data_IF_780454379211
#
_entry.id   IF_780454379211
#
_cell.length_a   1.000
_cell.length_b   1.000
_cell.length_c   1.000
_cell.angle_alpha   90.00
_cell.angle_beta   90.00
_cell.angle_gamma   90.00
#
_symmetry.space_group_name_H-M   'P 1'
#
loop_
_entity.id
_entity.type
_entity.pdbx_description
1 polymer ?
#
# COMPACT_ATOMS: atom_id res chain seq x y z
N UNK A 1 21.94 10.27 16.98
CA UNK A 1 21.31 9.13 16.73
C UNK A 1 19.93 9.81 15.75
N UNK A 2 20.43 9.91 13.95
CA UNK A 2 19.79 10.40 13.02
C UNK A 2 18.64 9.42 13.15
N UNK A 3 17.35 10.57 12.68
CA UNK A 3 16.13 9.83 12.47
C UNK A 3 16.14 9.79 10.80
N UNK A 4 16.18 8.53 10.07
CA UNK A 4 15.75 8.19 8.74
C UNK A 4 14.41 8.20 8.18
N UNK A 5 13.74 8.53 7.37
CA UNK A 5 12.66 8.54 6.69
C UNK A 5 11.85 6.89 6.85
N UNK A 6 10.29 7.18 8.00
CA UNK A 6 9.28 6.29 7.98
C UNK A 6 8.35 6.89 7.16
N UNK A 7 7.34 5.47 6.42
CA UNK A 7 6.14 6.10 5.87
C UNK A 7 5.63 4.90 5.44
N UNK A 8 4.62 4.44 6.08
CA UNK A 8 3.84 2.91 6.26
C UNK A 8 2.30 3.62 6.12
N UNK A 9 1.69 3.35 4.91
CA UNK A 9 0.86 4.24 4.65
C UNK A 9 -0.58 2.83 4.08
N UNK A 10 -1.57 2.64 4.69
CA UNK A 10 -2.41 1.52 4.09
C UNK A 10 -4.04 2.14 3.42
N UNK A 11 -4.23 1.84 2.25
CA UNK A 11 -5.96 1.91 1.74
C UNK A 11 -6.34 0.76 1.15
N UNK A 12 -7.31 0.68 0.88
CA UNK A 12 -8.07 -0.26 0.20
C UNK A 12 -8.12 0.51 -1.41
N UNK A 13 -8.25 -0.67 -2.31
CA UNK A 13 -8.75 -0.45 -3.62
C UNK A 13 -9.91 -0.97 -3.77
N UNK A 14 -11.23 0.06 -3.88
CA UNK A 14 -12.37 -0.04 -4.01
C UNK A 14 -13.38 0.39 -5.51
N UNK A 15 -14.00 -0.74 -5.88
CA UNK A 15 -15.18 -0.35 -7.14
C UNK A 15 -15.60 0.85 -7.26
N UNK A 16 -15.99 1.15 -5.57
CA UNK A 16 -16.97 2.23 -5.28
C UNK A 16 -16.39 3.62 -5.42
N UNK A 17 -14.88 3.59 -5.49
CA UNK A 17 -14.25 5.01 -5.91
C UNK A 17 -14.22 4.90 -7.22
N UNK A 18 -14.59 4.39 -8.06
CA UNK A 18 -13.95 4.36 -9.39
C UNK A 18 -12.46 3.68 -9.88
N UNK A 19 -11.95 2.86 -8.96
CA UNK A 19 -10.87 2.04 -9.12
C UNK A 19 -10.74 0.33 -9.69
N UNK A 20 -9.84 0.10 -10.42
CA UNK A 20 -9.57 -1.12 -10.51
C UNK A 20 -8.49 -2.19 -10.46
N UNK A 21 -8.39 -3.05 -9.94
CA UNK A 21 -7.38 -3.85 -9.28
C UNK A 21 -6.37 -4.34 -10.57
N UNK A 22 -6.89 -4.77 -11.73
CA UNK A 22 -6.01 -4.47 -12.91
C UNK A 22 -5.34 -3.10 -13.44
N UNK A 23 -6.03 -2.04 -13.17
CA UNK A 23 -5.62 -0.58 -13.65
C UNK A 23 -4.42 -0.02 -12.54
N UNK A 24 -4.33 -0.42 -11.57
CA UNK A 24 -3.80 -0.31 -10.00
C UNK A 24 -2.44 -1.22 -9.98
N UNK A 25 -2.34 -2.46 -10.30
CA UNK A 25 -1.86 -3.49 -10.95
C UNK A 25 -0.75 -2.95 -11.97
N UNK A 26 -0.76 -2.73 -13.12
CA UNK A 26 -0.34 -2.19 -14.02
C UNK A 26 0.30 -0.87 -13.69
N UNK A 27 -0.25 0.16 -13.11
CA UNK A 27 0.18 1.54 -12.94
C UNK A 27 1.74 0.89 -12.06
N UNK A 28 1.61 0.13 -11.23
CA UNK A 28 2.34 -0.47 -9.54
C UNK A 28 3.67 -1.08 -11.12
N UNK A 29 3.34 -2.00 -11.65
CA UNK A 29 4.41 -2.67 -12.45
C UNK A 29 5.07 -2.44 -13.56
N UNK A 30 4.72 -1.08 -13.89
CA UNK A 30 4.77 -0.64 -15.02
C UNK A 30 4.22 -1.68 -16.20
N UNK A 31 3.50 -2.22 -16.19
CA UNK A 31 2.92 -3.69 -17.65
C UNK A 31 1.47 -3.23 -17.92
N UNK A 32 1.44 -3.39 -19.02
CA UNK A 32 0.01 -3.44 -19.68
C UNK A 32 -0.80 -4.35 -19.54
N UNK A 33 -1.68 -4.36 -18.91
CA UNK A 33 -2.75 -5.37 -18.40
C UNK A 33 -4.01 -5.32 -18.80
N UNK A 34 -5.02 -6.38 -19.14
CA UNK A 34 -6.39 -6.11 -19.92
C UNK A 34 -6.97 -6.47 -18.56
N UNK A 35 -7.95 -5.28 -18.43
CA UNK A 35 -9.34 -5.83 -17.34
C UNK A 35 -10.25 -6.46 -17.95
N UNK A 36 -10.55 -7.87 -18.03
CA UNK A 36 -11.86 -8.73 -18.28
C UNK A 36 -13.13 -7.77 -18.02
N UNK A 37 -13.17 -7.61 -16.40
CA UNK A 37 -14.22 -6.97 -15.66
C UNK A 37 -15.17 -5.22 -16.54
N UNK A 38 -13.92 -4.51 -17.12
CA UNK A 38 -14.03 -3.21 -18.02
C UNK A 38 -14.19 -3.56 -19.48
N UNK A 39 -13.26 -4.25 -19.79
CA UNK A 39 -12.92 -4.66 -21.56
C UNK A 39 -12.06 -3.23 -22.01
N UNK A 40 -11.60 -3.18 -20.71
CA UNK A 40 -9.96 -2.50 -21.70
C UNK A 40 -8.58 -2.81 -21.11
N UNK A 41 -7.57 -2.07 -21.58
CA UNK A 41 -6.58 -1.99 -21.54
C UNK A 41 -6.22 -1.17 -20.47
N UNK A 42 -5.02 -1.52 -19.70
CA UNK A 42 -4.29 -0.29 -18.67
C UNK A 42 -2.86 -0.51 -19.34
N UNK A 43 -2.41 0.74 -19.55
CA UNK A 43 -0.90 0.51 -20.29
C UNK A 43 -0.04 1.26 -19.68
N UNK A 44 0.94 0.83 -18.80
CA UNK A 44 1.95 1.99 -17.88
C UNK A 44 3.30 1.39 -18.42
N UNK A 45 3.76 0.69 -19.75
CA UNK A 45 4.79 0.31 -19.90
C UNK A 45 6.26 1.55 -20.52
N UNK A 46 5.53 2.82 -20.78
CA UNK A 46 6.54 3.98 -20.74
C UNK A 46 6.40 4.44 -19.53
N UNK A 47 5.88 4.31 -18.05
CA UNK A 47 6.28 4.83 -16.53
C UNK A 47 7.72 4.48 -16.27
N UNK A 48 8.06 5.37 -16.13
CA UNK A 48 9.41 5.76 -15.43
C UNK A 48 9.76 5.13 -13.91
N UNK A 49 10.63 4.71 -13.36
CA UNK A 49 11.43 4.62 -12.07
C UNK A 49 10.88 3.49 -11.52
N UNK A 50 10.08 2.46 -12.34
CA UNK A 50 10.47 1.34 -11.49
C UNK A 50 11.34 0.00 -11.96
N UNK A 51 11.85 -0.15 -10.24
CA UNK A 51 13.12 -0.62 -10.68
C UNK A 51 12.67 -2.22 -10.55
N UNK A 52 11.60 -2.53 -9.92
CA UNK A 52 11.39 -4.09 -10.34
C UNK A 52 10.12 -4.40 -9.54
N UNK A 53 9.28 -5.36 -10.20
CA UNK A 53 8.05 -6.13 -9.72
C UNK A 53 7.92 -7.78 -9.84
N UNK A 54 7.42 -7.97 -8.70
CA UNK A 54 7.40 -9.41 -8.33
C UNK A 54 6.23 -9.92 -7.44
N UNK A 55 5.14 -10.79 -7.65
CA UNK A 55 4.35 -11.75 -7.04
C UNK A 55 4.85 -13.03 -6.27
N UNK A 56 4.79 -12.87 -5.02
CA UNK A 56 5.05 -13.72 -3.98
C UNK A 56 3.93 -14.34 -3.67
N UNK A 57 3.74 -16.05 -4.00
CA UNK A 57 2.45 -16.48 -3.35
C UNK A 57 2.87 -17.49 -2.52
N UNK A 58 1.51 -17.43 -1.44
CA UNK A 58 1.80 -18.90 -0.49
C UNK A 58 1.74 -20.29 -0.94
N UNK A 59 2.19 -21.13 -0.44
CA UNK A 59 2.27 -22.87 -0.72
C UNK A 59 1.42 -23.01 -1.58
N UNK A 60 0.11 -22.54 -0.97
CA UNK A 60 -1.05 -23.84 -1.77
C UNK A 60 -2.12 -22.65 -2.56
N UNK A 61 -1.35 -21.42 -3.14
CA UNK A 61 -1.84 -20.59 -4.24
C UNK A 61 -1.59 -21.36 -5.66
N UNK A 62 -2.44 -20.91 -6.40
CA UNK A 62 -2.42 -21.26 -8.02
C UNK A 62 -0.88 -20.92 -8.88
N UNK A 63 -0.03 -21.58 -9.09
CA UNK A 63 1.03 -21.14 -9.52
C UNK A 63 0.65 -20.33 -11.26
N UNK A 64 -0.87 -20.27 -11.43
CA UNK A 64 -1.17 -19.26 -12.63
C UNK A 64 -0.95 -17.73 -11.51
N UNK A 65 -1.25 -17.71 -10.62
CA UNK A 65 -1.02 -16.54 -10.22
C UNK A 65 0.00 -15.74 -9.88
N UNK A 66 1.24 -16.60 -10.42
CA UNK A 66 2.66 -15.75 -10.85
C UNK A 66 2.73 -14.62 -12.02
N UNK A 67 1.49 -15.08 -12.76
CA UNK A 67 0.94 -13.84 -14.13
C UNK A 67 -0.02 -12.92 -13.61
N UNK A 68 0.65 -11.39 -13.95
CA UNK A 68 -0.12 -10.50 -12.81
C UNK A 68 -1.55 -10.63 -13.30
N UNK A 69 -2.07 -10.00 -14.49
CA UNK A 69 -3.25 -10.34 -15.36
C UNK A 69 -4.08 -11.08 -15.24
N UNK A 70 -3.68 -12.50 -14.62
CA UNK A 70 -4.52 -13.51 -14.49
C UNK A 70 -4.84 -13.62 -13.18
N UNK A 71 -4.22 -12.79 -11.46
CA UNK A 71 -4.13 -12.79 -10.61
C UNK A 71 -4.87 -11.64 -10.79
N UNK A 72 -5.74 -10.77 -11.05
CA UNK A 72 -6.07 -9.49 -10.51
C UNK A 72 -7.49 -9.57 -11.62
N UNK A 73 -7.40 -10.45 -12.58
CA UNK A 73 -8.81 -10.71 -13.13
C UNK A 73 -9.62 -11.52 -12.02
N UNK A 74 -8.74 -12.51 -11.83
CA UNK A 74 -9.37 -13.76 -10.68
C UNK A 74 -9.95 -12.95 -9.46
N UNK A 75 -8.65 -11.72 -8.98
CA UNK A 75 -9.64 -11.11 -7.79
C UNK A 75 -11.05 -10.55 -8.31
N UNK A 76 -10.96 -9.53 -9.45
CA UNK A 76 -12.07 -9.05 -9.51
C UNK A 76 -13.82 -9.78 -10.18
N UNK A 77 -12.90 -10.80 -10.71
CA UNK A 77 -13.96 -12.02 -10.49
C UNK A 77 -15.02 -12.53 -9.56
N UNK A 78 -14.12 -12.77 -8.39
CA UNK A 78 -14.22 -13.10 -7.16
C UNK A 78 -15.52 -11.94 -6.55
N UNK A 79 -14.90 -10.62 -7.22
CA UNK A 79 -15.67 -10.16 -6.85
C UNK A 79 -16.93 -9.01 -7.50
N UNK A 80 -18.05 -9.48 -7.09
CA UNK A 80 -19.16 -9.31 -7.88
C UNK A 80 -19.99 -7.83 -7.34
N UNK A 81 -19.75 -7.14 -6.82
CA UNK A 81 -20.11 -5.88 -6.25
C UNK A 81 -20.23 -4.91 -6.66
N UNK A 82 -20.74 -3.85 -7.09
CA UNK A 82 -20.54 -2.30 -7.38
C UNK A 82 -19.25 -1.37 -6.26
N UNK A 83 -20.16 -2.05 -5.20
CA UNK A 83 -19.07 -1.87 -3.93
C UNK A 83 -17.78 -2.40 -2.96
N UNK A 84 -17.16 -3.08 -4.12
CA UNK A 84 -16.40 -4.50 -3.53
C UNK A 84 -15.00 -3.46 -3.55
N UNK A 85 -14.66 -4.01 -2.06
CA UNK A 85 -12.80 -3.79 -1.73
C UNK A 85 -12.45 -4.96 -2.71
N UNK A 86 -11.44 -4.56 -2.99
CA UNK A 86 -10.63 -5.71 -4.09
C UNK A 86 -9.23 -5.80 -3.64
N UNK A 87 -8.96 -5.20 -3.13
CA UNK A 87 -7.29 -4.85 -2.59
C UNK A 87 -7.08 -4.05 -1.20
N UNK A 88 -6.17 -4.96 -0.53
CA UNK A 88 -5.16 -3.73 0.36
C UNK A 88 -4.31 -3.13 -0.53
N UNK A 89 -3.66 -2.12 -0.06
CA UNK A 89 -3.03 -1.56 -1.21
C UNK A 89 -2.10 -0.64 0.18
N UNK A 90 -0.81 -1.44 0.26
CA UNK A 90 0.55 -0.24 0.89
C UNK A 90 1.48 0.46 0.21
N UNK A 91 1.85 1.40 0.88
CA UNK A 91 2.96 2.08 0.12
C UNK A 91 3.94 2.71 1.18
N UNK A 92 5.45 2.19 1.37
CA UNK A 92 6.11 1.74 2.30
C UNK A 92 7.57 2.41 2.02
N UNK A 93 8.17 3.52 2.56
CA UNK A 93 9.38 4.38 2.55
C UNK A 93 10.28 3.07 2.46
N UNK A 94 11.50 3.13 1.46
CA UNK A 94 12.89 2.45 1.49
C UNK A 94 13.65 3.48 2.23
N UNK A 95 15.08 3.26 2.66
CA UNK A 95 15.75 3.77 3.39
C UNK A 95 17.11 4.31 2.40
N UNK A 96 17.13 5.78 2.17
CA UNK A 96 17.99 5.79 1.37
C UNK A 96 20.00 5.66 1.82
N UNK A 97 19.66 4.89 2.81
CA UNK A 97 20.93 4.79 3.87
C UNK A 97 21.49 3.43 3.23
N UNK A 98 20.73 2.40 2.62
CA UNK A 98 20.97 1.40 1.79
C UNK A 98 20.99 1.10 0.24
N UNK A 99 21.94 -0.03 0.10
CA UNK A 99 21.51 0.46 -1.43
C UNK A 99 20.68 -0.20 -1.64
N UNK A 100 20.07 0.01 -2.99
CA UNK A 100 18.47 -0.80 -3.80
C UNK A 100 18.68 -2.04 -3.74
N UNK A 101 19.37 -2.90 -3.63
CA UNK A 101 19.30 -4.07 -3.64
C UNK A 101 19.38 -4.66 -1.82
N UNK A 102 20.00 -3.93 -1.46
CA UNK A 102 19.49 -4.30 -0.14
C UNK A 102 18.25 -3.70 0.12
N UNK A 103 18.04 -3.11 0.15
CA UNK A 103 16.43 -2.62 -0.13
C UNK A 103 15.17 -3.49 -0.35
N UNK A 104 15.37 -4.07 -1.70
CA UNK A 104 14.76 -5.24 -2.61
C UNK A 104 14.50 -6.23 -1.65
N UNK A 105 15.78 -6.48 -1.22
CA UNK A 105 16.21 -8.13 -0.49
C UNK A 105 15.65 -7.75 0.97
N UNK A 106 15.26 -6.57 2.06
CA UNK A 106 14.79 -6.44 3.13
C UNK A 106 13.11 -6.15 2.82
N UNK A 107 12.39 -5.82 1.65
CA UNK A 107 10.70 -5.59 1.34
C UNK A 107 10.77 -7.03 1.23
N UNK A 108 11.26 -8.11 0.23
CA UNK A 108 11.03 -9.65 0.26
C UNK A 108 11.20 -10.30 1.61
N UNK A 109 12.26 -10.07 2.23
CA UNK A 109 11.85 -10.72 3.55
C UNK A 109 10.89 -10.12 4.80
N UNK A 110 10.60 -9.23 4.41
CA UNK A 110 9.01 -8.47 5.20
C UNK A 110 8.09 -9.22 4.71
N UNK A 111 8.20 -8.89 3.68
CA UNK A 111 6.67 -9.56 2.51
C UNK A 111 6.64 -11.00 3.29
N UNK A 112 6.91 -11.61 2.81
CA UNK A 112 7.26 -13.60 3.02
C UNK A 112 7.03 -13.70 4.45
N UNK A 113 8.08 -13.01 5.40
CA UNK A 113 7.45 -13.18 6.79
C UNK A 113 6.59 -13.32 7.52
N UNK A 114 6.10 -11.54 6.67
CA UNK A 114 4.72 -11.19 7.41
C UNK A 114 3.48 -11.10 6.64
N UNK A 115 3.30 -11.49 5.16
CA UNK A 115 1.94 -11.61 4.56
C UNK A 115 2.27 -13.30 4.28
N UNK A 116 3.23 -13.74 3.56
CA UNK A 116 3.51 -14.18 2.17
C UNK A 116 3.07 -16.23 3.70
N UNK A 117 3.86 -16.22 4.34
CA UNK A 117 3.73 -16.91 5.71
C UNK A 117 2.21 -17.26 6.63
N UNK A 118 1.67 -15.82 5.99
CA UNK A 118 -0.29 -15.82 6.91
C UNK A 118 -0.60 -16.42 5.88
N UNK A 119 -0.71 -16.87 4.12
CA UNK A 119 -1.27 -17.39 3.64
C UNK A 119 -1.77 -16.23 2.30
N UNK A 120 -1.22 -14.73 2.44
CA UNK A 120 -1.58 -13.86 1.79
C UNK A 120 -0.59 -13.86 0.10
N UNK A 121 -1.65 -13.86 -0.63
CA UNK A 121 -0.54 -13.10 -1.82
C UNK A 121 -0.53 -12.06 -2.10
N UNK A 122 0.90 -11.88 -2.88
CA UNK A 122 1.49 -10.47 -2.36
C UNK A 122 2.04 -10.14 -3.95
N UNK A 123 1.36 -8.90 -4.63
CA UNK A 123 2.02 -8.20 -5.77
C UNK A 123 3.03 -7.11 -5.66
N UNK A 124 4.20 -7.06 -5.44
CA UNK A 124 4.76 -5.80 -4.95
C UNK A 124 5.59 -4.91 -5.88
N UNK A 125 5.97 -3.88 -5.93
CA UNK A 125 6.83 -3.16 -6.97
C UNK A 125 7.62 -2.10 -6.24
N UNK A 126 9.11 -2.06 -6.35
CA UNK A 126 9.95 -1.32 -5.84
C UNK A 126 10.06 0.24 -6.96
N UNK A 127 9.82 1.42 -6.20
CA UNK A 127 10.14 2.51 -7.74
C UNK A 127 11.30 3.41 -6.46
N UNK A 128 11.75 3.56 -7.51
CA UNK A 128 12.96 5.07 -7.25
C UNK A 128 12.79 6.05 -8.46
N UNK A 129 11.47 6.94 -7.81
CA UNK A 129 11.25 8.28 -9.20
C UNK A 129 12.57 9.22 -8.96
N UNK A 130 12.70 9.75 -9.97
CA UNK A 130 13.59 10.96 -10.45
C UNK A 130 13.37 11.76 -9.21
N UNK A 131 14.86 12.41 -9.20
CA UNK A 131 14.38 13.34 -8.22
C UNK A 131 14.67 14.62 -8.77
N UNK A 132 13.38 14.90 -8.39
CA UNK A 132 13.14 16.84 -9.03
C UNK A 132 13.95 17.48 -8.44
N UNK A 133 14.91 18.61 -9.35
CA UNK A 133 15.35 19.58 -8.82
C UNK A 133 15.80 19.67 -7.56
N UNK A 134 16.57 18.64 -6.90
CA UNK A 134 17.77 18.60 -6.01
C UNK A 134 16.70 18.26 -4.85
N UNK A 135 15.27 17.45 -4.95
CA UNK A 135 15.35 16.79 -3.74
C UNK A 135 15.75 16.15 -3.09
N UNK A 136 15.12 15.40 -1.92
CA UNK A 136 15.89 14.08 -1.49
C UNK A 136 15.20 12.95 -2.37
N UNK A 137 15.75 11.63 -2.66
CA UNK A 137 15.51 10.59 -3.23
C UNK A 137 14.16 9.86 -2.22
N UNK A 138 13.05 9.79 -2.78
CA UNK A 138 12.21 9.34 -1.99
C UNK A 138 11.96 7.41 -2.69
N UNK A 139 12.29 6.57 -2.36
CA UNK A 139 12.50 5.30 -3.00
C UNK A 139 11.23 4.64 -1.96
N UNK A 140 10.69 4.04 -2.53
CA UNK A 140 9.33 3.18 -1.94
C UNK A 140 9.13 2.04 -2.41
N UNK A 141 8.22 0.70 -1.63
CA UNK A 141 7.52 -0.16 -2.74
C UNK A 141 5.90 0.21 -1.88
N UNK A 142 5.22 -0.32 -3.17
CA UNK A 142 3.77 -0.74 -3.32
C UNK A 142 4.06 -1.92 -2.98
N UNK A 143 2.95 -2.33 -2.28
CA UNK A 143 1.94 -3.73 -2.54
C UNK A 143 0.62 -3.96 -2.30
N UNK A 144 0.23 -5.14 -2.78
CA UNK A 144 -1.23 -5.17 -3.52
C UNK A 144 -1.14 -6.39 -2.54
N UNK A 145 -2.47 -6.68 -1.62
CA UNK A 145 -2.96 -7.90 -1.39
C UNK A 145 -4.36 -8.14 -1.85
N UNK A 146 -4.74 -9.21 -2.27
CA UNK A 146 -6.66 -9.28 -2.54
C UNK A 146 -7.25 -9.68 -0.94
N UNK A 147 -7.90 -9.08 -1.05
CA UNK A 147 -8.67 -9.06 0.50
C UNK A 147 -9.63 -10.66 0.75
N UNK A 148 -9.71 -11.14 -0.50
CA UNK A 148 -10.38 -12.60 -0.26
C UNK A 148 -9.03 -13.69 0.38
N UNK A 149 -8.75 -14.23 1.18
CA UNK A 149 -8.20 -15.52 1.37
C UNK A 149 -8.33 -16.77 0.51
N UNK A 150 -7.75 -16.97 0.42
CA UNK A 150 -7.22 -18.04 -0.37
C UNK A 150 -7.73 -19.16 0.54
N UNK A 151 -8.34 -20.42 0.07
CA UNK A 151 -8.68 -21.89 1.16
C UNK A 151 -7.01 -22.86 0.71
N UNK A 152 -7.23 -24.13 1.63
CA UNK A 152 -6.06 -24.77 1.12
C UNK A 152 -6.26 -25.11 0.02
N UNK A 153 -7.06 -25.59 -0.71
CA UNK A 153 -7.37 -25.82 -2.31
C UNK A 153 -6.47 -24.81 -3.26
N UNK A 154 -6.79 -23.60 -2.72
CA UNK A 154 -5.82 -22.38 -3.76
C UNK A 154 -7.40 -21.88 -3.87
N UNK A 155 -8.55 -21.79 -3.77
CA UNK A 155 -9.69 -21.19 -3.59
C UNK A 155 -9.77 -20.37 -2.84
N UNK A 156 -10.84 -18.88 -3.50
CA UNK A 156 -11.36 -17.79 -3.34
C UNK A 156 -12.28 -17.70 -2.10
N UNK A 157 -11.75 -17.56 -1.06
CA UNK A 157 -12.59 -17.97 0.28
C UNK A 157 -13.17 -17.17 0.64
N UNK A 158 -14.43 -16.65 1.53
CA UNK A 158 -14.98 -15.56 1.94
C UNK A 158 -14.42 -14.51 3.00
N UNK A 159 -14.58 -13.14 2.62
CA UNK A 159 -14.49 -12.45 3.30
C UNK A 159 -14.85 -11.91 4.62
N UNK A 160 -15.70 -12.90 5.17
CA UNK A 160 -16.77 -12.38 6.16
C UNK A 160 -17.45 -13.82 6.53
N UNK A 161 -17.54 -13.81 7.96
CA UNK A 161 -18.09 -15.33 8.51
C UNK A 161 -19.82 -14.57 9.19
N UNK A 162 -20.06 -15.87 9.71
CA UNK A 162 -21.28 -15.74 11.09
C UNK A 162 -20.89 -15.96 12.03
N UNK A 163 -20.71 -15.43 12.98
CA UNK A 163 -20.53 -16.11 14.43
C UNK A 163 -21.75 -16.13 14.43
N UNK A 164 -22.32 -17.46 14.89
CA UNK A 164 -23.30 -17.24 15.64
C UNK A 164 -23.40 -16.78 17.38
N UNK A 165 -24.95 -16.32 17.71
CA UNK A 165 -24.55 -15.85 19.17
C UNK A 165 -24.90 -17.03 20.04
N UNK A 166 -24.76 -17.30 21.01
CA UNK A 166 -24.75 -18.33 21.97
C UNK A 166 -25.30 -18.22 23.37
N UNK A 167 -26.13 -18.73 23.79
CA UNK A 167 -26.40 -18.53 25.16
C UNK A 167 -25.15 -19.14 26.35
N UNK A 168 -26.55 -19.34 27.78
CA UNK A 168 -25.75 -19.75 28.66
C UNK A 168 -25.17 -21.46 28.68
N UNK A 169 -25.90 -22.22 27.76
CA UNK A 169 -25.60 -23.64 27.27
C UNK A 169 -24.92 -24.05 25.72
N UNK A 170 -24.04 -22.28 25.36
CA UNK A 170 -23.49 -22.77 23.82
C UNK A 170 -24.79 -23.40 22.83
N UNK A 171 -25.76 -23.24 23.26
CA UNK A 171 -27.11 -23.17 22.12
C UNK A 171 -27.05 -21.58 21.15
N UNK A 172 -27.41 -21.92 20.03
CA UNK A 172 -27.72 -20.72 18.92
C UNK A 172 -29.17 -20.07 19.99
N UNK A 173 -28.49 -18.67 19.74
CA UNK A 173 -29.84 -17.81 20.30
C UNK A 173 -30.40 -17.26 18.80
N UNK A 174 -31.71 -17.50 19.18
CA UNK A 174 -33.04 -16.98 18.07
C UNK A 174 -33.28 -15.31 18.69
N UNK A 175 -33.87 -14.79 16.77
CA UNK A 175 -34.36 -13.69 17.53
C UNK A 175 -35.88 -13.72 16.74
N UNK A 176 -36.51 -12.66 17.63
CA UNK A 176 -37.92 -12.34 17.23
C UNK A 176 -39.18 -13.24 16.16
N UNK A 177 -38.07 -13.38 15.02
CA UNK A 177 -38.49 -14.15 14.11
C UNK A 177 -38.30 -15.03 13.74
N UNK A 178 -37.52 -16.24 14.63
CA UNK A 178 -36.98 -17.16 14.52
C UNK A 178 -35.76 -17.51 14.22
N UNK A 179 -35.09 -16.85 13.55
CA UNK A 179 -33.91 -17.28 12.72
C UNK A 179 -32.83 -16.94 13.80
N UNK A 180 -31.96 -17.45 13.21
CA UNK A 180 -30.25 -17.77 14.45
C UNK A 180 -29.97 -16.28 14.29
N UNK A 181 -29.44 -15.58 15.33
CA UNK A 181 -28.80 -14.53 15.62
C UNK A 181 -27.28 -14.53 15.39
N UNK A 182 -26.83 -13.90 14.51
CA UNK A 182 -24.85 -13.74 14.36
C UNK A 182 -24.66 -12.50 14.27
N UNK A 183 -23.49 -12.41 14.41
CA UNK A 183 -22.93 -11.51 14.23
C UNK A 183 -22.15 -11.42 12.66
N UNK A 184 -21.82 -10.58 12.26
CA UNK A 184 -20.83 -10.82 10.60
C UNK A 184 -19.25 -10.37 10.96
N UNK A 185 -18.35 -10.82 11.05
CA UNK A 185 -16.80 -11.03 11.64
C UNK A 185 -15.65 -10.85 10.15
N UNK A 186 -15.07 -10.36 9.88
CA UNK A 186 -13.93 -10.77 9.10
C UNK A 186 -13.57 -12.18 9.26
N UNK A 187 -12.91 -12.65 7.42
CA UNK A 187 -12.42 -13.77 7.98
C UNK A 187 -11.37 -14.10 8.55
N UNK A 188 -10.46 -13.28 7.95
CA UNK A 188 -8.75 -12.61 8.37
C UNK A 188 -8.78 -11.62 9.37
N UNK A 189 -7.82 -10.92 10.09
CA UNK A 189 -7.40 -9.65 10.69
C UNK A 189 -6.60 -9.37 9.97
N UNK A 190 -6.65 -9.20 8.64
CA UNK A 190 -5.28 -8.36 7.48
C UNK A 190 -5.97 -7.09 7.71
N UNK A 191 -7.09 -6.61 7.91
CA UNK A 191 -7.25 -5.08 8.13
C UNK A 191 -7.46 -4.99 8.86
N UNK A 192 -7.81 -5.49 10.08
CA UNK A 192 -7.11 -5.09 11.74
C UNK A 192 -6.54 -4.22 12.30
N UNK A 193 -6.94 -3.15 13.01
CA UNK A 193 -6.13 -1.94 13.40
C UNK A 193 -4.75 -2.76 14.32
N UNK A 194 -4.46 -3.67 15.02
CA UNK A 194 -3.50 -4.17 15.82
C UNK A 194 -2.24 -5.27 14.51
N UNK A 195 -3.15 -6.03 13.94
CA UNK A 195 -2.51 -6.30 12.64
C UNK A 195 -1.47 -5.29 11.65
N UNK A 196 -1.96 -4.46 11.65
CA UNK A 196 -1.35 -3.20 10.72
C UNK A 196 -0.56 -2.14 11.48
N UNK A 197 -0.88 -1.89 13.30
CA UNK A 197 0.18 -1.74 13.89
C UNK A 197 1.63 -2.52 14.17
N UNK A 198 1.60 -4.01 13.77
CA UNK A 198 2.05 -4.91 13.92
C UNK A 198 2.98 -4.81 12.61
N UNK A 199 2.67 -4.80 11.79
CA UNK A 199 3.65 -4.58 11.00
C UNK A 199 4.18 -3.50 10.58
N UNK A 200 3.27 -2.74 10.77
CA UNK A 200 4.56 -1.15 11.22
C UNK A 200 5.64 -1.60 12.13
N UNK A 201 5.06 -1.68 12.90
CA UNK A 201 6.81 -2.57 14.17
C UNK A 201 7.48 -3.21 13.49
N UNK A 202 7.52 -4.54 12.92
CA UNK A 202 7.90 -5.42 11.74
C UNK A 202 9.07 -4.43 11.29
N UNK A 203 8.52 -3.98 10.15
CA UNK A 203 9.21 -3.27 9.16
C UNK A 203 10.07 -2.15 9.38
N UNK A 204 9.60 -1.34 10.68
CA UNK A 204 10.63 -0.59 11.58
C UNK A 204 11.90 -1.00 12.17
N UNK A 205 11.48 -2.35 12.76
CA UNK A 205 12.56 -3.67 13.54
C UNK A 205 12.99 -3.75 12.50
N UNK A 206 12.72 -4.21 11.46
CA UNK A 206 13.76 -5.00 10.31
C UNK A 206 14.62 -3.86 9.70
N UNK A 207 13.88 -2.79 9.61
CA UNK A 207 15.37 -2.32 9.12
C UNK A 207 16.03 -1.22 10.26
N UNK A 208 15.96 -1.36 11.44
CA UNK A 208 16.57 -1.02 12.58
C UNK A 208 17.55 -1.87 12.92
N UNK A 209 17.39 -3.27 12.56
CA UNK A 209 18.47 -4.39 12.83
C UNK A 209 19.64 -4.34 11.46
N UNK A 210 19.39 -3.83 10.21
CA UNK A 210 20.22 -3.57 9.42
C UNK A 210 20.82 -2.20 9.44
N UNK A 211 20.51 -1.30 10.22
CA UNK A 211 21.12 -0.45 10.04
C UNK A 211 21.88 -0.54 11.45
N UNK A 212 22.19 -1.46 12.64
CA UNK A 212 23.01 -2.00 13.15
C UNK A 212 24.01 -3.03 12.40
N UNK A 213 23.36 -3.86 11.58
CA UNK A 213 24.31 -4.51 11.32
C UNK A 213 25.15 -3.99 10.33
N UNK A 214 24.91 -2.63 10.08
CA UNK A 214 25.74 -1.66 8.70
C UNK A 214 26.75 -0.26 10.05
N UNK A 215 26.63 -0.65 11.59
CA UNK A 215 26.81 0.20 12.05
C UNK A 215 26.46 1.70 12.10
N UNK A 216 25.87 2.16 11.76
CA UNK A 216 24.48 3.02 11.60
C UNK A 216 23.96 3.32 12.74
N UNK A 217 24.19 4.93 12.83
CA UNK A 217 23.67 5.65 13.84
C UNK A 217 22.29 5.52 12.97
N UNK A 218 21.70 5.82 12.58
CA UNK A 218 20.49 5.86 11.87
C UNK A 218 19.29 4.77 12.41
N UNK A 219 18.24 5.55 12.62
CA UNK A 219 16.79 4.62 13.04
C UNK A 219 15.64 5.20 12.86
N UNK A 220 14.85 4.72 12.70
CA UNK A 220 13.12 4.67 12.37
C UNK A 220 12.18 3.98 13.74
N UNK A 221 11.19 4.86 13.70
CA UNK A 221 10.48 4.81 14.43
C UNK A 221 8.54 4.80 13.83
N UNK A 222 7.92 3.44 14.18
CA UNK A 222 7.06 3.21 13.28
C UNK A 222 5.53 4.01 14.16
N UNK A 223 5.70 4.39 15.27
CA UNK A 223 4.77 5.34 16.24
C UNK A 223 4.59 6.87 15.58
N UNK A 224 3.15 7.28 15.82
CA UNK A 224 3.64 8.73 15.32
C UNK A 224 4.03 9.43 16.23
N UNK A 225 5.07 10.88 15.72
CA UNK A 225 5.42 12.04 16.86
C UNK A 225 4.72 11.94 17.60
N UNK A 226 3.02 12.72 18.08
CA UNK A 226 2.55 12.37 19.61
C UNK A 226 3.06 11.30 20.45
N UNK A 227 3.06 10.17 19.72
CA UNK A 227 3.70 8.95 20.55
C UNK A 227 5.11 8.76 21.17
N UNK A 228 5.42 9.78 20.24
CA UNK A 228 7.22 9.54 20.62
C UNK A 228 7.73 10.19 21.30
N UNK A 229 6.61 11.29 21.94
CA UNK A 229 6.59 12.64 22.45
C UNK A 229 7.62 13.97 22.09
N UNK A 230 7.65 13.77 20.42
CA UNK A 230 7.73 14.70 19.86
C UNK A 230 6.48 15.82 19.32
N UNK A 231 7.17 17.28 19.25
CA UNK A 231 6.62 17.86 19.27
C UNK A 231 6.42 18.55 17.97
N UNK A 232 6.38 18.05 16.80
CA UNK A 232 6.83 18.25 15.78
C UNK A 232 4.88 18.00 15.18
N UNK A 233 4.46 18.76 14.06
CA UNK A 233 3.47 18.93 12.94
C UNK A 233 3.85 17.22 12.03
N UNK A 234 3.14 16.56 11.67
CA UNK A 234 3.64 15.29 10.67
C UNK A 234 3.55 16.08 9.06
N UNK A 235 4.08 16.00 8.26
CA UNK A 235 4.77 16.03 6.83
C UNK A 235 3.00 15.84 6.39
N UNK A 236 2.48 16.49 5.62
CA UNK A 236 1.21 16.06 4.92
C UNK A 236 2.21 16.18 3.28
N UNK A 237 1.74 14.70 2.31
CA UNK A 237 1.68 14.50 1.70
C UNK A 237 1.33 14.76 0.43
N UNK A 238 1.89 15.49 0.11
CA UNK A 238 1.51 16.69 -1.29
C UNK A 238 0.98 15.46 -2.32
N UNK A 239 0.48 15.28 -3.13
CA UNK A 239 -0.09 15.01 -4.39
C UNK A 239 0.60 15.84 -5.68
N UNK A 240 1.25 14.92 -7.03
CA UNK A 240 1.59 15.26 -7.57
C UNK A 240 0.72 16.81 -8.29
N UNK A 241 -0.25 16.87 -8.16
CA UNK A 241 -1.39 18.08 -8.95
C UNK A 241 -0.81 19.26 -7.65
N UNK A 242 -0.97 19.06 -6.72
CA UNK A 242 -1.16 20.27 -5.39
C UNK A 242 0.00 20.91 -5.98
N UNK A 243 1.52 20.23 -6.02
CA UNK A 243 2.85 20.53 -5.88
C UNK A 243 2.80 21.52 -7.58
N UNK A 244 2.54 20.89 -8.21
CA UNK A 244 2.20 21.56 -9.60
C UNK A 244 1.85 22.46 -9.60
N UNK A 245 0.23 22.67 -8.68
CA UNK A 245 -0.44 23.68 -8.52
C UNK A 245 0.82 25.23 -7.60
N UNK A 246 1.35 24.69 -6.73
CA UNK A 246 2.13 25.30 -5.71
C UNK A 246 3.17 25.95 -6.53
N UNK A 247 3.70 25.48 -7.25
CA UNK A 247 4.69 25.38 -8.14
C UNK A 247 4.81 26.49 -9.43
N UNK A 248 3.28 26.52 -10.01
CA UNK A 248 2.65 27.87 -10.57
C UNK A 248 2.33 28.59 -10.27
N UNK A 249 1.85 28.75 -8.65
CA UNK A 249 1.46 30.16 -7.63
C UNK A 249 2.65 30.71 -7.52
N UNK A 250 3.86 30.03 -7.32
CA UNK A 250 4.92 30.99 -7.25
C UNK A 250 5.67 31.29 -7.89
N UNK A 251 5.48 30.59 -9.16
CA UNK A 251 5.73 31.40 -10.59
C UNK A 251 5.54 32.96 -10.46
N UNK A 252 4.12 32.97 -10.34
CA UNK A 252 3.56 33.74 -10.51
C UNK A 252 3.73 35.11 -9.36
N UNK A 253 4.00 34.47 -8.52
CA UNK A 253 4.29 35.62 -7.35
C UNK A 253 5.63 36.09 -7.84
N UNK A 254 6.63 35.15 -7.73
CA UNK A 254 7.95 35.94 -8.47
C UNK A 254 7.99 36.81 -9.96
N UNK A 255 7.14 36.46 -10.43
CA UNK A 255 6.57 37.32 -11.89
C UNK A 255 6.18 38.72 -11.31
N UNK A 256 5.38 38.60 -10.44
CA UNK A 256 4.48 40.29 -10.05
C UNK A 256 5.60 41.23 -9.31
N UNK A 257 6.77 40.63 -8.31
CA UNK A 257 8.18 41.26 -8.01
C UNK A 257 8.80 41.59 -8.72
N UNK A 258 8.95 41.17 -9.58
CA UNK A 258 9.77 41.53 -11.66
C UNK A 258 9.01 42.88 -11.84
N UNK A 259 7.53 42.97 -12.06
CA UNK A 259 7.23 44.02 -12.77
C UNK A 259 6.60 45.27 -11.71
N UNK A 260 7.26 45.05 -10.24
CA UNK A 260 6.73 46.20 -9.63
C UNK A 260 8.00 47.18 -9.39
N UNK A 261 9.29 46.51 -9.59
CA UNK A 261 10.35 47.49 -9.64
C UNK A 261 11.24 47.67 -11.06
N UNK A 262 9.89 47.41 -11.78
CA UNK A 262 10.87 48.91 -13.09
C UNK A 262 9.96 50.02 -14.03
N UNK A 263 8.89 50.20 -12.64
CA UNK A 263 7.99 51.15 -12.78
C UNK A 263 8.24 52.35 -12.00
N UNK A 264 9.28 52.58 -11.72
CA UNK A 264 9.68 53.35 -10.19
C UNK A 264 11.05 54.14 -10.96
N UNK A 265 11.46 55.07 -12.42
CA UNK A 265 12.14 56.58 -12.21
C UNK A 265 11.34 56.94 -13.56
N UNK A 266 9.99 58.02 -13.59
CA UNK A 266 10.51 59.43 -14.33
C UNK A 266 9.39 60.23 -14.25
N UNK A 267 9.79 61.58 -13.16
CA UNK A 267 9.23 62.66 -13.19
C UNK A 267 9.04 62.75 -11.72
#
# INVERSE_FOLDING_TARGET
MSIALYHFHVTQIKRSAGQSAIASAAYRSGEKLHSEYYGEDSDYTKKDGVICSEILLPPHAPPSFTDRETLWNEVEKAERGKKAQLAYSFDIALQNEFSMQEDIELARQFLLKQFVSRGIVVDFAVHSPDKEDGGISNPHFHVMCPIHPLDEHGRWGNKQRREYLLDEHDERIRDEAGNYAFNVVPTTDWGSPDTLEHWRQAWADLCNQKFEEKESDCRIDHRSYGRQGIDQLPTVHEGVTVRAYRRASSLWAVGWSRTCHASGAII
#
